data_IF_871200682244
#
_entry.id   IF_871200682244
#
_cell.length_a   1.000
_cell.length_b   1.000
_cell.length_c   1.000
_cell.angle_alpha   90.00
_cell.angle_beta   90.00
_cell.angle_gamma   90.00
#
_symmetry.space_group_name_H-M   'P 1'
#
loop_
_entity.id
_entity.type
_entity.pdbx_description
1 polymer ?
#
# COMPACT_ATOMS: atom_id res chain seq x y z
N UNK A 1 -11.92 34.83 11.45
CA UNK A 1 -12.37 33.59 11.51
C UNK A 1 -12.14 32.07 11.37
N UNK A 2 -12.21 32.14 10.12
CA UNK A 2 -12.47 30.47 9.31
C UNK A 2 -10.68 30.32 9.46
N UNK A 3 -9.55 31.19 8.79
CA UNK A 3 -8.11 30.76 8.63
C UNK A 3 -7.69 30.58 10.44
N UNK A 4 -8.04 31.05 11.75
CA UNK A 4 -7.52 30.89 12.50
C UNK A 4 -8.22 29.23 12.93
N UNK A 5 -9.59 29.17 12.97
CA UNK A 5 -9.93 27.46 12.92
C UNK A 5 -9.49 26.28 11.72
N UNK A 6 -8.91 26.69 10.94
CA UNK A 6 -7.56 26.17 9.78
C UNK A 6 -5.92 25.84 10.63
N UNK A 7 -5.73 26.89 11.10
CA UNK A 7 -4.36 27.26 11.86
C UNK A 7 -4.10 25.70 12.86
N UNK A 8 -5.50 26.09 13.61
CA UNK A 8 -5.47 25.39 15.15
C UNK A 8 -6.00 23.57 14.61
N UNK A 9 -6.89 23.90 13.58
CA UNK A 9 -7.07 22.32 12.99
C UNK A 9 -5.84 21.58 12.72
N UNK A 10 -4.63 22.67 11.69
CA UNK A 10 -3.68 22.06 11.25
C UNK A 10 -2.48 21.98 12.85
N UNK A 11 -2.77 22.73 13.64
CA UNK A 11 -1.93 22.36 14.56
C UNK A 11 -2.01 21.34 15.28
N UNK A 12 -3.40 21.23 15.56
CA UNK A 12 -4.02 19.79 16.44
C UNK A 12 -3.86 18.53 15.71
N UNK A 13 -3.87 18.46 14.22
CA UNK A 13 -3.40 17.51 13.53
C UNK A 13 -2.04 16.76 13.87
N UNK A 14 -1.17 17.99 13.21
CA UNK A 14 0.73 18.00 13.70
C UNK A 14 1.19 17.34 14.82
N UNK A 15 -0.19 18.05 16.07
CA UNK A 15 0.17 17.14 17.13
C UNK A 15 0.08 15.95 17.56
N UNK A 16 -1.26 15.31 16.91
CA UNK A 16 -1.85 13.89 16.95
C UNK A 16 -0.89 13.23 16.15
N UNK A 17 -0.27 13.70 14.94
CA UNK A 17 1.02 13.33 13.88
C UNK A 17 2.04 12.64 14.87
N UNK A 18 2.69 13.39 15.44
CA UNK A 18 3.74 13.48 16.20
C UNK A 18 3.47 12.23 17.37
N UNK A 19 2.46 12.16 17.77
CA UNK A 19 2.36 10.82 18.48
C UNK A 19 2.09 9.00 17.87
N UNK A 20 1.66 9.30 16.82
CA UNK A 20 2.12 7.96 15.61
C UNK A 20 3.41 7.63 15.54
N UNK A 21 3.69 6.45 16.14
CA UNK A 21 4.79 5.88 15.77
C UNK A 21 5.26 5.45 14.41
N UNK A 22 6.29 6.48 14.16
CA UNK A 22 6.77 5.86 13.13
C UNK A 22 7.58 4.81 12.74
N UNK A 23 7.07 4.00 11.56
CA UNK A 23 7.67 2.58 11.61
C UNK A 23 8.71 2.89 9.93
N UNK A 24 9.59 2.46 10.39
CA UNK A 24 11.17 2.29 9.77
C UNK A 24 10.68 1.36 8.68
N UNK A 25 10.73 1.89 7.20
CA UNK A 25 10.33 0.69 6.01
C UNK A 25 11.21 -0.27 5.77
N UNK A 26 12.60 0.04 6.53
CA UNK A 26 13.35 -0.95 5.74
C UNK A 26 13.33 -2.47 6.17
N UNK A 27 13.34 -3.05 5.36
CA UNK A 27 12.81 -4.78 5.40
C UNK A 27 11.64 -5.04 5.75
N UNK A 28 10.76 -4.02 5.78
CA UNK A 28 9.10 -3.91 5.92
C UNK A 28 8.62 -4.29 4.56
N UNK A 29 7.53 -5.26 4.42
CA UNK A 29 6.27 -5.65 2.96
C UNK A 29 5.44 -4.98 3.39
N UNK A 30 4.64 -4.77 2.53
CA UNK A 30 3.02 -4.03 3.22
C UNK A 30 2.33 -4.80 2.09
N UNK A 31 0.93 -6.07 2.04
CA UNK A 31 0.38 -6.06 1.49
C UNK A 31 -1.04 -5.18 1.64
N UNK A 32 -1.16 -4.81 0.16
CA UNK A 32 -2.36 -3.89 0.20
C UNK A 32 -3.34 -4.49 -1.22
N UNK A 33 -5.12 -4.97 -0.77
CA UNK A 33 -5.66 -5.34 -1.39
C UNK A 33 -6.97 -4.66 -1.92
N UNK A 34 -7.29 -4.70 -3.28
CA UNK A 34 -8.34 -4.28 -4.23
C UNK A 34 -7.42 -2.57 -4.52
N UNK A 35 -6.02 -3.23 -4.86
CA UNK A 35 -5.59 -2.09 -6.31
C UNK A 35 -6.07 -1.58 -7.25
N UNK A 36 -6.90 -2.27 -7.58
CA UNK A 36 -7.45 -1.94 -9.45
C UNK A 36 -7.94 -0.46 -9.46
N UNK A 37 -8.22 -0.24 -8.21
CA UNK A 37 -8.53 1.85 -8.14
C UNK A 37 -8.85 2.30 -7.28
N UNK A 38 -9.06 3.45 -7.03
CA UNK A 38 -9.75 4.57 -5.98
C UNK A 38 -8.68 4.54 -4.90
N UNK A 39 -8.93 3.93 -3.73
CA UNK A 39 -8.33 4.36 -2.18
C UNK A 39 -7.03 3.09 -2.50
N UNK A 40 -7.35 2.62 -2.61
CA UNK A 40 -6.04 0.74 -2.41
C UNK A 40 -5.07 1.30 -3.85
N UNK A 41 -5.59 2.01 -4.31
CA UNK A 41 -4.49 2.11 -5.93
C UNK A 41 -3.51 3.74 -5.24
N UNK A 42 -4.19 4.36 -5.11
CA UNK A 42 -3.86 5.20 -4.02
C UNK A 42 -2.90 5.17 -2.99
N UNK A 43 -3.45 4.31 -2.22
CA UNK A 43 -2.64 3.30 -0.91
C UNK A 43 -0.98 2.50 -1.40
N UNK A 44 -1.58 2.44 -1.93
CA UNK A 44 -0.15 1.23 -2.74
C UNK A 44 1.00 2.14 -3.20
N UNK A 45 0.96 3.44 -4.09
CA UNK A 45 1.75 4.20 -4.41
C UNK A 45 2.15 4.88 -3.53
N UNK A 46 1.78 5.28 -2.18
CA UNK A 46 1.88 6.04 -1.36
C UNK A 46 2.83 5.30 -0.27
N UNK A 47 2.57 4.29 -0.36
CA UNK A 47 3.58 3.54 0.62
C UNK A 47 4.82 3.14 0.12
N UNK A 48 4.79 2.94 -1.34
CA UNK A 48 5.70 2.59 -2.44
C UNK A 48 6.91 4.02 -2.71
N UNK A 49 5.95 4.99 -2.33
CA UNK A 49 6.87 6.53 -2.57
C UNK A 49 7.80 6.33 -1.02
N UNK A 50 6.89 6.06 -0.15
CA UNK A 50 7.35 5.85 1.50
C UNK A 50 8.82 4.66 2.01
N UNK A 51 9.12 4.48 0.55
CA UNK A 51 10.19 2.86 0.99
C UNK A 51 9.99 1.82 1.02
N UNK A 52 8.53 1.73 1.62
CA UNK A 52 8.03 0.17 1.67
C UNK A 52 8.12 -0.28 0.49
N UNK A 53 8.20 -2.14 0.72
CA UNK A 53 8.13 -2.81 -0.52
C UNK A 53 6.44 -3.47 -0.14
N UNK A 54 5.52 -3.36 -1.40
CA UNK A 54 4.56 -3.32 -1.31
C UNK A 54 4.20 -4.82 -2.32
N UNK A 55 3.37 -5.60 -1.97
CA UNK A 55 2.33 -5.95 -2.79
C UNK A 55 1.05 -5.60 -3.02
N UNK A 56 1.14 -4.91 -3.96
CA UNK A 56 -0.17 -4.00 -4.93
C UNK A 56 -0.99 -5.55 -5.12
N UNK A 57 -2.25 -5.72 -4.62
CA UNK A 57 -3.06 -7.19 -4.81
C UNK A 57 -4.15 -6.68 -5.40
N UNK A 58 -4.57 -7.01 -6.61
CA UNK A 58 -6.05 -6.68 -7.73
C UNK A 58 -6.77 -7.90 -7.91
N UNK A 59 -8.07 -7.48 -8.03
CA UNK A 59 -8.54 -8.93 -8.49
C UNK A 59 -8.38 -8.69 -10.17
N UNK A 60 -8.39 -7.78 -10.56
CA UNK A 60 -8.15 -7.55 -12.13
C UNK A 60 -6.57 -6.82 -12.71
N UNK A 61 -5.40 -7.79 -12.93
CA UNK A 61 -3.94 -7.69 -13.10
C UNK A 61 -4.24 -6.20 -13.91
N UNK A 62 -5.03 -6.41 -15.31
CA UNK A 62 -5.28 -5.60 -16.64
C UNK A 62 -5.82 -4.66 -16.26
N UNK A 63 -6.63 -4.00 -15.02
CA UNK A 63 -7.40 -3.20 -14.88
C UNK A 63 -6.20 -1.98 -14.80
N UNK A 64 -7.01 -0.38 -15.18
CA UNK A 64 -5.87 0.72 -14.90
C UNK A 64 -5.33 0.85 -14.05
N UNK A 65 -5.89 0.49 -12.60
CA UNK A 65 -4.87 0.59 -11.62
C UNK A 65 -3.59 -0.36 -11.70
N UNK A 66 -4.19 -1.57 -12.02
CA UNK A 66 -3.13 -2.64 -11.88
C UNK A 66 -1.68 -2.29 -12.89
N UNK A 67 -1.94 -1.50 -14.02
CA UNK A 67 -1.06 -1.27 -15.28
C UNK A 67 -0.04 -0.05 -15.04
N UNK A 68 -1.09 0.87 -14.38
CA UNK A 68 -0.38 1.77 -13.58
C UNK A 68 0.68 1.66 -12.74
N UNK A 69 0.16 0.58 -11.60
CA UNK A 69 1.65 -0.10 -10.35
C UNK A 69 2.39 -1.17 -10.98
N UNK A 70 1.78 -1.28 -12.32
CA UNK A 70 2.96 -2.38 -12.96
C UNK A 70 4.06 -1.11 -13.83
N UNK A 71 3.49 -0.06 -14.35
CA UNK A 71 4.19 0.81 -14.86
C UNK A 71 5.40 1.36 -14.32
N UNK A 72 5.10 1.38 -13.14
CA UNK A 72 5.91 1.74 -11.66
C UNK A 72 7.89 1.30 -11.89
N UNK A 73 7.52 -0.27 -12.24
CA UNK A 73 8.73 -1.17 -12.88
C UNK A 73 10.34 -1.55 -11.93
N UNK A 74 9.45 -1.32 -10.49
CA UNK A 74 10.46 -1.45 -9.66
C UNK A 74 10.31 -2.57 -8.67
N UNK A 75 11.08 -3.13 -8.27
CA UNK A 75 10.88 -4.84 -7.34
C UNK A 75 10.60 -4.58 -6.28
N UNK A 76 10.40 -3.50 -5.62
CA UNK A 76 9.36 -2.84 -4.76
C UNK A 76 7.99 -2.91 -4.61
N UNK A 77 7.69 -2.69 -5.53
CA UNK A 77 6.44 -2.89 -5.97
C UNK A 77 5.92 -3.90 -7.34
N UNK A 78 5.34 -4.82 -6.34
CA UNK A 78 4.92 -6.40 -7.07
C UNK A 78 3.21 -5.75 -7.22
N UNK A 79 2.35 -6.08 -8.52
CA UNK A 79 1.11 -6.15 -8.34
C UNK A 79 0.97 -8.22 -8.83
N UNK A 80 -0.21 -8.52 -7.82
CA UNK A 80 -0.68 -9.92 -7.14
C UNK A 80 -2.17 -10.04 -8.06
N UNK A 81 -2.65 -10.88 -8.39
CA UNK A 81 -3.64 -11.26 -8.90
C UNK A 81 -4.13 -11.75 -7.25
N UNK A 82 -5.37 -11.42 -7.01
CA UNK A 82 -6.45 -12.26 -5.65
C UNK A 82 -7.61 -11.38 -5.79
N UNK A 83 -8.19 -12.77 -5.72
CA UNK A 83 -9.36 -12.70 -5.06
C UNK A 83 -9.49 -13.10 -3.33
N UNK A 84 -10.03 -12.37 -3.18
CA UNK A 84 -10.43 -12.15 -1.71
C UNK A 84 -11.72 -13.36 -1.30
N UNK A 85 -12.42 -13.49 -2.22
CA UNK A 85 -13.48 -14.68 -1.92
C UNK A 85 -13.06 -15.93 -2.08
N UNK A 86 -11.80 -15.90 -2.69
CA UNK A 86 -11.28 -17.49 -3.19
C UNK A 86 -10.22 -18.02 -2.25
N UNK A 87 -10.02 -19.02 -1.11
CA UNK A 87 -9.22 -19.32 -0.40
C UNK A 87 -7.95 -19.73 -1.50
N UNK A 88 -7.99 -20.47 -2.48
CA UNK A 88 -6.93 -20.81 -2.99
C UNK A 88 -6.12 -19.68 -3.62
N UNK A 89 -7.00 -18.70 -4.06
CA UNK A 89 -6.12 -17.40 -4.21
C UNK A 89 -5.74 -17.01 -3.24
N UNK A 90 -6.21 -16.54 -2.05
CA UNK A 90 -5.85 -15.99 -0.91
C UNK A 90 -4.29 -16.81 -0.45
N UNK A 91 -4.71 -18.01 -0.18
CA UNK A 91 -3.10 -19.15 0.14
C UNK A 91 -2.23 -19.14 -1.36
N UNK A 92 -2.47 -18.51 -2.21
CA UNK A 92 -1.47 -18.27 -3.46
C UNK A 92 -0.52 -17.26 -3.05
N UNK A 93 -1.41 -15.88 -2.80
CA UNK A 93 -0.61 -15.05 -2.71
C UNK A 93 -0.18 -14.99 -1.18
N UNK A 94 -0.78 -15.46 -0.14
CA UNK A 94 -0.06 -15.82 1.39
C UNK A 94 1.19 -16.56 1.22
N UNK A 95 1.24 -17.34 0.06
CA UNK A 95 2.90 -18.54 -0.30
C UNK A 95 3.83 -17.09 -0.68
N UNK A 96 3.74 -16.49 -1.55
CA UNK A 96 4.33 -15.66 -2.18
C UNK A 96 4.96 -14.31 -1.88
N UNK A 97 3.98 -13.65 -0.54
CA UNK A 97 4.12 -13.09 0.66
C UNK A 97 5.03 -13.36 1.53
N UNK A 98 5.23 -14.89 1.55
CA UNK A 98 6.01 -15.54 3.10
C UNK A 98 7.56 -15.71 2.59
N UNK A 99 7.21 -16.20 1.01
CA UNK A 99 8.32 -16.56 0.13
C UNK A 99 9.70 -15.09 0.49
N UNK A 100 9.04 -13.45 -0.20
CA UNK A 100 9.31 -12.40 -0.25
C UNK A 100 9.90 -12.15 1.54
N UNK A 101 9.63 -12.30 2.37
CA UNK A 101 9.50 -11.92 3.46
C UNK A 101 10.51 -13.08 4.22
N UNK A 102 11.26 -14.16 3.86
CA UNK A 102 12.21 -14.66 4.09
C UNK A 102 13.64 -14.19 3.28
N UNK A 103 13.44 -13.84 2.07
CA UNK A 103 14.64 -12.90 1.13
C UNK A 103 14.89 -11.49 1.74
N UNK A 104 14.46 -11.73 2.46
CA UNK A 104 14.62 -9.97 3.28
C UNK A 104 14.78 -9.98 4.66
#
# INVERSE_FOLDING_TARGET
CIGFFILVRKLFMKVKRSKIPQIDPTGKVVVVTGCDSGFGLGLAKRLYERNFSVFACCLNVDSEGAKELKAVGSERLKVVPLDVTNDDSVNKCQRLVKEECANT
#
